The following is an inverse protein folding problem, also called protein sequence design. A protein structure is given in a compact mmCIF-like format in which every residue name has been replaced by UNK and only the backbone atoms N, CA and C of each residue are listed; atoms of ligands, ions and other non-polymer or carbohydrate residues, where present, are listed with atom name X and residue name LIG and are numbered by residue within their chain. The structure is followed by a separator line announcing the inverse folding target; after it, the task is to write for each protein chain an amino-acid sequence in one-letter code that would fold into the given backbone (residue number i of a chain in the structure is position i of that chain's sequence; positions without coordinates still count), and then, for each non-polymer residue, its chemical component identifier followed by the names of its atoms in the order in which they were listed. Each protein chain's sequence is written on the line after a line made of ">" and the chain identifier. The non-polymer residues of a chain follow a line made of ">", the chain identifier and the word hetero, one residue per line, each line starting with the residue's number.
data_IF_953205845272
#
_entry.id   IF_953205845272
#
_cell.length_a   1.000
_cell.length_b   1.000
_cell.length_c   1.000
_cell.angle_alpha   90.00
_cell.angle_beta   90.00
_cell.angle_gamma   90.00
#
_symmetry.space_group_name_H-M   'P 1'
#
loop_
_entity.id
_entity.type
_entity.pdbx_description
1 polymer ?
#
# COMPACT_ATOMS: atom_id res chain seq x y z
N UNK A 1 9.60 -17.34 11.87
CA UNK A 1 8.10 -17.08 11.13
C UNK A 1 6.99 -16.71 10.79
N UNK A 2 6.77 -15.51 10.11
CA UNK A 2 5.82 -14.49 10.36
C UNK A 2 4.74 -14.94 10.22
N UNK A 3 4.05 -14.71 11.50
CA UNK A 3 2.47 -15.44 11.85
C UNK A 3 1.61 -14.07 11.48
N UNK A 4 0.44 -14.58 10.96
CA UNK A 4 -0.72 -14.10 10.03
C UNK A 4 -1.54 -13.37 11.06
N UNK A 5 -1.37 -13.49 12.17
CA UNK A 5 -1.92 -13.00 13.17
C UNK A 5 -1.34 -11.46 14.18
N UNK A 6 0.29 -11.50 13.52
CA UNK A 6 1.21 -10.66 13.83
C UNK A 6 1.51 -9.67 12.68
N UNK A 7 1.42 -9.86 11.56
CA UNK A 7 1.21 -9.37 10.33
C UNK A 7 0.94 -8.28 10.14
N UNK A 8 1.05 -7.21 8.88
CA UNK A 8 0.21 -5.87 8.48
C UNK A 8 0.85 -5.77 7.56
N UNK A 9 0.39 -5.64 6.51
CA UNK A 9 0.67 -4.93 4.92
C UNK A 9 0.50 -3.43 4.52
N UNK A 10 1.78 -3.31 4.10
CA UNK A 10 1.38 -1.57 3.92
C UNK A 10 1.62 -1.21 2.65
N UNK A 11 1.35 -0.64 1.58
CA UNK A 11 1.55 -0.60 0.29
C UNK A 11 2.01 0.47 0.18
N UNK A 12 3.27 0.83 -0.39
CA UNK A 12 4.08 2.25 -0.26
C UNK A 12 4.36 3.10 -1.33
N UNK A 13 3.54 3.83 -1.94
CA UNK A 13 4.08 4.69 -3.34
C UNK A 13 4.01 3.91 -4.38
N UNK A 14 3.01 3.49 -4.75
CA UNK A 14 3.27 2.55 -6.13
C UNK A 14 2.25 3.97 -7.03
N UNK A 15 2.53 4.11 -7.43
CA UNK A 15 2.20 5.77 -8.37
C UNK A 15 2.32 6.24 -9.81
N UNK A 16 1.31 6.44 -10.18
CA UNK A 16 1.56 7.20 -11.82
C UNK A 16 2.68 6.58 -12.13
N UNK A 17 3.68 7.40 -13.19
CA UNK A 17 4.69 6.58 -14.03
C UNK A 17 6.04 6.69 -13.26
N UNK A 18 6.03 6.83 -11.81
CA UNK A 18 6.70 6.06 -11.19
C UNK A 18 6.94 4.54 -11.12
N UNK A 19 5.63 4.36 -10.87
CA UNK A 19 5.00 2.40 -11.24
C UNK A 19 5.53 1.95 -12.40
N UNK A 20 5.64 2.70 -13.32
CA UNK A 20 5.69 2.06 -15.27
C UNK A 20 7.49 2.71 -14.89
N UNK A 21 8.22 3.22 -14.46
CA UNK A 21 9.69 3.32 -14.56
C UNK A 21 10.83 2.50 -13.75
N UNK A 22 10.10 2.05 -13.05
CA UNK A 22 11.00 0.90 -12.62
C UNK A 22 11.06 -0.23 -13.39
N UNK A 23 12.92 -0.95 -12.97
CA UNK A 23 12.88 -2.31 -13.97
C UNK A 23 12.20 -3.04 -14.01
N UNK A 24 11.26 -3.60 -14.93
CA UNK A 24 10.61 -4.52 -15.45
C UNK A 24 9.25 -4.69 -14.44
N UNK A 25 8.68 -3.45 -14.64
CA UNK A 25 7.53 -3.16 -13.93
C UNK A 25 6.07 -3.77 -13.84
N UNK A 26 6.41 -4.63 -15.19
CA UNK A 26 4.83 -4.96 -15.19
C UNK A 26 5.08 -6.76 -14.41
N UNK A 27 6.54 -7.37 -14.04
CA UNK A 27 6.13 -8.16 -13.62
C UNK A 27 6.01 -8.06 -11.98
N UNK A 28 6.63 -6.67 -11.45
CA UNK A 28 6.41 -6.00 -10.35
C UNK A 28 4.48 -6.09 -10.01
N UNK A 29 4.11 -5.83 -11.02
CA UNK A 29 2.48 -5.35 -10.60
C UNK A 29 1.63 -6.25 -10.84
N UNK A 30 2.43 -7.60 -11.71
CA UNK A 30 1.54 -8.52 -11.94
C UNK A 30 1.93 -9.16 -10.27
N UNK A 31 3.26 -9.58 -9.72
CA UNK A 31 3.10 -10.02 -8.54
C UNK A 31 2.96 -9.24 -7.07
N UNK A 32 2.50 -7.82 -6.95
CA UNK A 32 1.67 -7.50 -6.12
C UNK A 32 0.58 -7.55 -6.21
N UNK A 33 -0.39 -7.76 -7.39
CA UNK A 33 -1.83 -8.46 -7.68
C UNK A 33 -1.79 -9.36 -7.04
N UNK A 34 -0.55 -10.52 -7.12
CA UNK A 34 -0.63 -12.10 -6.79
C UNK A 34 -0.90 -12.04 -4.80
N UNK A 35 0.22 -11.09 -4.53
CA UNK A 35 0.08 -10.67 -3.33
C UNK A 35 -0.90 -10.18 -2.17
N UNK A 36 -1.54 -8.89 -2.65
CA UNK A 36 -2.53 -8.90 -2.51
C UNK A 36 -3.59 -9.79 -2.36
N UNK A 37 -3.59 -10.09 -3.33
CA UNK A 37 -5.28 -11.22 -3.74
C UNK A 37 -4.67 -12.18 -2.20
N UNK A 38 -3.72 -12.70 -1.97
CA UNK A 38 -3.29 -13.28 -0.99
C UNK A 38 -3.72 -13.53 0.25
N UNK A 39 -2.99 -11.80 1.04
CA UNK A 39 -3.44 -11.50 1.95
C UNK A 39 -4.61 -11.18 1.95
N UNK A 40 -5.69 -10.54 1.32
CA UNK A 40 -7.15 -10.67 1.48
C UNK A 40 -7.80 -11.89 2.04
N UNK A 41 -7.46 -13.35 1.33
CA UNK A 41 -7.92 -14.32 1.48
C UNK A 41 -7.66 -14.80 2.97
N UNK A 42 -6.22 -14.25 3.92
CA UNK A 42 -5.75 -14.37 5.02
C UNK A 42 -6.08 -13.61 6.09
N UNK A 43 -7.13 -12.53 5.18
CA UNK A 43 -7.32 -11.20 6.16
C UNK A 43 -6.36 -10.25 7.12
N UNK A 44 -5.59 -10.87 6.13
CA UNK A 44 -4.13 -9.51 6.58
C UNK A 44 -4.64 -7.54 6.67
N UNK A 45 -4.29 -6.99 7.58
CA UNK A 45 -4.96 -5.71 7.72
C UNK A 45 -4.00 -4.86 6.35
N UNK A 46 -4.60 -4.16 5.69
CA UNK A 46 -3.96 -3.40 4.90
C UNK A 46 -3.76 -2.01 4.97
N UNK A 47 -2.39 -1.31 5.08
CA UNK A 47 -2.60 0.32 5.27
C UNK A 47 -1.88 0.85 3.43
N UNK A 48 -2.15 1.73 3.31
CA UNK A 48 -2.13 2.02 1.46
C UNK A 48 -1.83 4.10 2.03
N UNK A 49 -0.44 3.98 0.99
CA UNK A 49 0.07 5.37 0.97
C UNK A 49 0.50 5.69 0.12
N UNK A 50 0.05 6.89 -0.24
CA UNK A 50 0.65 7.83 -1.46
C UNK A 50 1.06 9.13 -1.31
N UNK A 51 2.10 9.25 -2.13
CA UNK A 51 2.85 10.25 -1.75
C UNK A 51 2.66 11.35 -2.45
N UNK A 52 2.58 13.05 -2.36
CA UNK A 52 1.70 13.80 -3.13
C UNK A 52 1.23 13.11 -3.98
N UNK A 53 0.16 12.71 -3.99
CA UNK A 53 -0.74 12.61 -5.40
C UNK A 53 -1.14 13.06 -6.35
N UNK A 54 -1.15 14.88 -5.60
CA UNK A 54 -1.11 16.16 -6.23
C UNK A 54 0.00 16.00 -7.67
N UNK A 55 0.83 15.65 -7.13
CA UNK A 55 2.06 15.76 -7.97
C UNK A 55 2.68 14.44 -8.88
N UNK A 56 2.55 13.66 -8.15
CA UNK A 56 3.02 12.11 -8.61
C UNK A 56 1.77 11.08 -9.35
N UNK A 57 0.36 12.15 -8.94
CA UNK A 57 -0.35 10.66 -9.50
C UNK A 57 -0.86 10.03 -8.36
N UNK A 58 -2.36 9.25 -8.48
CA UNK A 58 -2.90 8.50 -7.79
C UNK A 58 -2.06 7.01 -8.09
N UNK A 59 -2.29 5.94 -6.91
CA UNK A 59 -1.63 4.72 -6.98
C UNK A 59 -2.36 3.87 -8.10
N UNK A 60 -1.63 3.06 -8.83
CA UNK A 60 -1.61 2.67 -10.23
C UNK A 60 -3.48 1.79 -10.21
N UNK A 61 -4.18 2.30 -11.31
CA UNK A 61 -5.29 2.17 -11.13
C UNK A 61 -5.28 0.25 -10.91
N UNK A 62 -4.58 -0.17 -11.52
CA UNK A 62 -4.75 -1.65 -11.84
C UNK A 62 -4.47 -2.13 -9.96
N UNK A 63 -3.80 -1.67 -9.29
CA UNK A 63 -3.36 -1.88 -7.84
C UNK A 63 -4.87 -1.33 -6.85
N UNK A 64 -5.18 -0.29 -7.53
CA UNK A 64 -6.09 0.21 -6.37
C UNK A 64 -7.13 -0.41 -6.75
N UNK A 65 -7.72 -1.06 -7.24
CA UNK A 65 -8.90 -1.75 -7.53
C UNK A 65 -8.75 -2.39 -6.67
N UNK A 66 -7.57 -3.44 -6.26
CA UNK A 66 -7.96 -4.52 -5.60
C UNK A 66 -7.78 -4.28 -4.15
N UNK A 67 -7.54 -2.97 -3.55
CA UNK A 67 -7.43 -2.80 -2.32
C UNK A 67 -9.07 -2.83 -1.52
N UNK A 68 -8.65 -3.46 -0.54
CA UNK A 68 -10.43 -3.38 0.43
C UNK A 68 -11.32 -2.21 0.12
N UNK A 69 -12.29 -2.25 0.11
CA UNK A 69 -13.32 -0.73 0.03
C UNK A 69 -13.18 0.21 1.27
N UNK A 70 -12.85 -0.65 2.11
CA UNK A 70 -13.07 0.06 3.39
C UNK A 70 -12.20 0.58 4.16
N UNK A 71 -10.92 0.61 2.84
CA UNK A 71 -9.73 1.79 3.57
C UNK A 71 -9.11 2.83 2.49
N UNK A 72 -9.31 3.94 2.73
CA UNK A 72 -8.29 5.03 1.79
C UNK A 72 -6.66 5.65 1.87
N UNK A 73 -6.47 5.70 0.25
CA UNK A 73 -5.15 6.14 0.73
C UNK A 73 -5.11 7.23 1.69
N UNK A 74 -3.58 6.99 2.60
CA UNK A 74 -3.05 7.95 3.37
C UNK A 74 -2.04 8.92 2.37
N UNK A 75 -2.51 10.37 2.37
CA UNK A 75 -1.61 11.05 1.69
C UNK A 75 -0.37 11.48 2.58
N UNK A 76 0.96 11.47 1.62
CA UNK A 76 1.96 11.69 2.78
C UNK A 76 2.46 12.64 1.75
N UNK A 77 3.12 13.68 2.42
CA UNK A 77 4.51 14.52 1.90
C UNK A 77 6.20 13.92 2.90
N UNK A 78 5.85 12.95 3.51
CA UNK A 78 7.52 13.09 3.78
C UNK A 78 8.02 11.72 3.25
N UNK A 79 9.11 11.77 3.33
CA UNK A 79 9.32 10.10 2.37
C UNK A 79 9.52 9.17 3.86
N UNK A 80 9.48 9.24 5.10
CA UNK A 80 9.43 8.68 6.22
C UNK A 80 8.17 8.79 6.52
N UNK A 81 7.06 7.58 6.61
CA UNK A 81 5.80 7.59 6.26
C UNK A 81 5.42 7.88 8.23
N UNK A 82 6.57 7.59 9.09
CA UNK A 82 6.58 7.67 10.54
C UNK A 82 5.94 8.94 11.06
N UNK A 83 6.22 9.87 10.04
CA UNK A 83 6.35 11.48 10.44
C UNK A 83 5.07 11.73 10.25
N UNK A 84 4.18 10.49 9.63
CA UNK A 84 2.59 11.56 9.14
C UNK A 84 2.00 10.01 11.03
N UNK A 85 1.11 11.52 11.03
CA UNK A 85 0.43 11.15 12.47
C UNK A 85 -0.83 10.57 12.40
N UNK A 86 -1.57 10.07 10.90
CA UNK A 86 -2.42 9.46 10.65
C UNK A 86 -1.94 7.94 10.01
N UNK A 87 -0.63 7.61 9.36
CA UNK A 87 0.16 6.59 9.27
C UNK A 87 0.12 5.79 10.84
N UNK A 88 0.71 6.33 11.60
CA UNK A 88 0.87 6.12 12.97
C UNK A 88 -0.65 5.34 13.85
N UNK A 89 -1.34 6.40 13.37
CA UNK A 89 -2.27 5.77 14.06
C UNK A 89 -3.34 5.17 13.09
N UNK A 90 -3.11 4.59 12.25
CA UNK A 90 -3.41 3.60 11.52
C UNK A 90 -3.26 2.20 11.93
N UNK A 91 -1.49 2.27 12.16
CA UNK A 91 -0.55 1.17 12.42
C UNK A 91 -1.10 0.42 13.86
N UNK A 92 -0.92 1.24 14.64
CA UNK A 92 -1.31 1.12 15.99
C UNK A 92 -3.00 0.62 16.04
N UNK A 93 -3.65 1.21 15.03
CA UNK A 93 -5.08 0.93 15.45
C UNK A 93 -5.27 -0.94 14.63
N UNK A 94 -4.43 -1.29 14.13
CA UNK A 94 -4.03 -2.74 13.74
C UNK A 94 -3.76 -3.69 14.36
N UNK A 95 -3.41 -3.11 16.04
CA UNK A 95 -2.76 -4.09 17.02
C UNK A 95 -2.03 -5.11 16.26
N UNK A 96 -1.37 -4.79 15.81
CA UNK A 96 -0.33 -5.69 15.09
C UNK A 96 1.22 -5.17 15.50
#
# INVERSE_FOLDING_TARGET
>A
MLKSEEVVFVLVDVQGKLAQMVYNHEMMLQRLTQLIKGLKILDIPMLWLEQYPKGLGPTTERIALLMPEAIQPIEKITFNACLNDQFIRAIEATER
#
